data_IF_962634470682
#
_entry.id   IF_962634470682
#
_cell.length_a   1.000
_cell.length_b   1.000
_cell.length_c   1.000
_cell.angle_alpha   90.00
_cell.angle_beta   90.00
_cell.angle_gamma   90.00
#
_symmetry.space_group_name_H-M   'P 1'
#
loop_
_entity.id
_entity.type
_entity.pdbx_description
1 polymer ?
#
# COMPACT_ATOMS: atom_id res chain seq x y z
N UNK A 1 10.41 -14.53 -12.94
CA UNK A 1 11.57 -14.26 -12.34
C UNK A 1 12.08 -12.72 -12.21
N UNK A 2 12.00 -11.69 -12.89
CA UNK A 2 12.38 -10.25 -12.66
C UNK A 2 10.83 -9.78 -11.54
N UNK A 3 9.84 -10.08 -12.53
CA UNK A 3 8.70 -9.49 -11.13
C UNK A 3 8.96 -10.00 -9.78
N UNK A 4 8.99 -10.98 -9.33
CA UNK A 4 9.11 -11.46 -8.18
C UNK A 4 10.26 -10.38 -7.61
N UNK A 5 11.27 -10.79 -8.15
CA UNK A 5 12.32 -9.90 -7.66
C UNK A 5 12.09 -8.24 -7.33
N UNK A 6 11.00 -7.44 -8.17
CA UNK A 6 10.81 -6.49 -8.19
C UNK A 6 9.79 -6.30 -7.15
N UNK A 7 9.33 -7.41 -6.40
CA UNK A 7 8.36 -7.51 -5.29
C UNK A 7 9.01 -7.09 -3.95
N UNK A 8 10.08 -8.05 -3.95
CA UNK A 8 10.77 -8.44 -2.90
C UNK A 8 11.35 -6.63 -2.61
N UNK A 9 11.83 -5.95 -3.41
CA UNK A 9 12.48 -4.88 -3.02
C UNK A 9 11.68 -3.99 -2.87
N UNK A 10 10.53 -3.80 -3.69
CA UNK A 10 9.20 -3.00 -3.40
C UNK A 10 8.71 -3.32 -1.63
N UNK A 11 8.73 -5.17 -1.19
CA UNK A 11 8.89 -4.92 0.25
C UNK A 11 9.54 -4.33 0.85
N UNK A 12 11.15 -4.89 0.95
CA UNK A 12 12.45 -4.69 1.51
C UNK A 12 12.84 -3.00 1.81
N UNK A 13 12.81 -2.25 0.75
CA UNK A 13 12.19 -0.83 1.20
C UNK A 13 11.36 -0.15 1.76
N UNK A 14 9.75 -0.41 1.81
CA UNK A 14 8.90 -0.33 2.38
C UNK A 14 8.99 -0.50 4.14
N UNK A 15 9.56 -1.72 4.20
CA UNK A 15 9.89 -2.15 5.51
C UNK A 15 11.30 -0.93 6.36
N UNK A 16 11.43 -0.39 5.59
CA UNK A 16 12.76 0.26 5.92
C UNK A 16 12.16 2.10 6.50
N UNK A 17 11.31 1.59 6.26
CA UNK A 17 10.29 3.16 6.48
C UNK A 17 9.39 3.19 7.10
N UNK A 18 8.44 2.26 7.10
CA UNK A 18 6.77 2.02 7.71
C UNK A 18 7.04 2.20 8.87
N UNK A 19 7.93 2.39 9.98
CA UNK A 19 8.40 2.90 11.46
C UNK A 19 7.80 4.26 11.29
N UNK A 20 7.64 4.95 10.78
CA UNK A 20 7.48 6.28 10.85
C UNK A 20 5.99 6.59 10.51
N UNK A 21 4.99 7.26 11.21
CA UNK A 21 3.64 7.36 11.51
C UNK A 21 2.73 7.97 10.31
N UNK A 22 3.32 8.52 9.13
CA UNK A 22 2.99 8.99 8.29
C UNK A 22 3.03 8.25 7.03
N UNK A 23 3.59 7.02 7.24
CA UNK A 23 4.11 5.52 6.08
C UNK A 23 2.63 4.41 6.22
N UNK A 24 1.75 4.71 5.36
CA UNK A 24 0.79 3.51 5.29
C UNK A 24 1.71 1.85 6.35
N UNK A 25 1.09 1.34 6.86
CA UNK A 25 2.01 0.22 7.27
C UNK A 25 1.33 -0.61 6.17
N UNK A 26 3.10 -1.59 6.05
CA UNK A 26 3.08 -3.12 5.65
C UNK A 26 2.78 -4.15 6.31
N UNK A 27 1.52 -4.98 6.14
CA UNK A 27 1.31 -6.31 7.33
C UNK A 27 2.49 -7.22 6.52
N UNK A 28 0.92 -7.68 5.44
CA UNK A 28 1.53 -8.91 4.75
C UNK A 28 1.42 -8.84 3.11
N UNK A 29 1.74 -10.05 2.78
CA UNK A 29 1.36 -10.79 1.29
C UNK A 29 0.31 -12.04 1.88
N UNK A 30 -1.16 -11.31 1.30
CA UNK A 30 -1.73 -12.88 1.23
C UNK A 30 -2.13 -13.18 -0.04
N UNK A 31 -2.60 -14.32 -0.59
CA UNK A 31 -3.57 -15.08 -1.47
C UNK A 31 -4.66 -15.40 -1.89
N UNK A 32 -5.44 -14.24 -2.50
CA UNK A 32 -6.69 -14.71 -2.52
C UNK A 32 -7.20 -15.95 -3.83
N UNK A 33 -8.08 -16.77 -2.82
CA UNK A 33 -8.30 -17.94 -2.96
C UNK A 33 -9.55 -17.83 -4.29
N UNK A 34 -9.98 -16.89 -4.75
CA UNK A 34 -11.25 -16.59 -6.09
C UNK A 34 -10.21 -16.32 -7.01
N UNK A 35 -9.53 -15.23 -6.84
CA UNK A 35 -8.81 -14.99 -8.08
C UNK A 35 -6.94 -15.39 -8.49
N UNK A 36 -6.84 -15.98 -7.26
CA UNK A 36 -5.22 -16.83 -7.45
C UNK A 36 -4.40 -15.67 -7.40
N UNK A 37 -4.43 -14.79 -7.02
CA UNK A 37 -3.50 -13.47 -7.15
C UNK A 37 -2.91 -13.26 -5.59
N UNK A 38 -1.78 -12.78 -5.67
CA UNK A 38 -1.69 -11.85 -4.85
C UNK A 38 -1.61 -10.68 -4.18
N UNK A 39 -2.11 -10.57 -3.01
CA UNK A 39 -2.57 -9.09 -2.72
C UNK A 39 -1.49 -8.45 -1.86
N UNK A 40 -1.10 -7.36 -1.81
CA UNK A 40 -0.82 -6.62 -0.30
C UNK A 40 -1.72 -6.26 0.64
N UNK A 41 -1.51 -6.25 1.73
CA UNK A 41 -2.31 -6.32 2.97
C UNK A 41 -1.59 -5.38 3.53
N UNK A 42 -2.11 -3.49 3.57
CA UNK A 42 -1.81 -2.25 4.01
C UNK A 42 -2.84 -1.85 5.27
N UNK A 43 -2.78 -0.97 5.82
CA UNK A 43 -3.13 -0.06 6.74
C UNK A 43 -4.27 0.92 6.04
N UNK A 44 -5.03 0.62 6.28
CA UNK A 44 -6.46 1.51 5.65
C UNK A 44 -6.46 2.80 5.65
N UNK A 45 -5.69 3.58 5.02
CA UNK A 45 -6.08 4.83 4.90
C UNK A 45 -7.48 5.23 4.58
N UNK A 46 -8.13 6.28 5.99
CA UNK A 46 -9.38 6.52 5.49
C UNK A 46 -9.17 8.11 4.77
N UNK A 47 -10.69 8.47 4.11
CA UNK A 47 -10.58 9.38 3.36
C UNK A 47 -9.87 9.74 2.16
N UNK A 48 -9.45 8.63 1.57
CA UNK A 48 -8.68 8.48 0.44
C UNK A 48 -7.46 8.88 0.18
N UNK A 49 -7.30 9.25 -1.59
CA UNK A 49 -5.96 10.07 -1.73
C UNK A 49 -6.30 11.59 -1.06
N UNK A 50 -4.79 12.00 -1.12
CA UNK A 50 -5.09 13.17 -0.93
C UNK A 50 -5.49 14.29 -1.87
N UNK A 51 -5.09 14.15 -2.85
CA UNK A 51 -6.12 14.77 -3.85
C UNK A 51 -7.44 14.74 -3.94
N UNK A 52 -7.89 13.71 -4.09
CA UNK A 52 -9.08 13.89 -3.49
C UNK A 52 -10.32 14.51 -2.29
N UNK A 53 -9.27 14.15 -1.28
CA UNK A 53 -9.40 15.01 0.08
C UNK A 53 -9.16 16.70 -0.14
N UNK A 54 -8.21 16.95 -1.11
CA UNK A 54 -8.38 18.21 -1.33
C UNK A 54 -9.25 18.67 -2.18
N UNK A 55 -9.88 17.81 -3.08
CA UNK A 55 -10.82 18.19 -3.98
C UNK A 55 -12.13 18.69 -3.67
N UNK A 56 -12.34 17.20 -2.66
CA UNK A 56 -13.92 17.81 -2.30
C UNK A 56 -14.25 18.63 -0.85
N UNK A 57 -12.88 18.82 -0.14
CA UNK A 57 -13.07 19.86 0.86
C UNK A 57 -12.54 21.36 0.49
N UNK A 58 -11.89 21.39 -0.14
CA UNK A 58 -11.38 22.88 -0.88
C UNK A 58 -11.68 23.13 -2.17
N UNK A 59 -12.51 22.68 -2.89
CA UNK A 59 -13.21 22.95 -4.19
C UNK A 59 -13.90 24.11 -3.84
N UNK A 60 -13.68 25.12 -3.94
CA UNK A 60 -14.60 26.66 -4.37
C UNK A 60 -15.71 26.25 -5.17
#
# INVERSE_FOLDING_TARGET
MEILKNIEIIVKNHRKVDYHKNIIRFYEISKDPTFGKYLMILEYANQGTLRNYLQTKFAK
#
